data_IF_350442669956
#
_entry.id   IF_350442669956
#
_cell.length_a   1.000
_cell.length_b   1.000
_cell.length_c   1.000
_cell.angle_alpha   90.00
_cell.angle_beta   90.00
_cell.angle_gamma   90.00
#
_symmetry.space_group_name_H-M   'P 1'
#
loop_
_entity.id
_entity.type
_entity.pdbx_description
1 polymer ?
#
# COMPACT_ATOMS: atom_id res chain seq x y z
N UNK A 1 -12.02 -6.67 -15.23
CA UNK A 1 -11.50 -5.12 -15.45
C UNK A 1 -10.10 -5.95 -16.14
N UNK A 2 -9.49 -5.34 -16.66
CA UNK A 2 -8.46 -5.18 -17.14
C UNK A 2 -6.98 -5.46 -15.90
N UNK A 3 -6.34 -6.44 -16.54
CA UNK A 3 -4.66 -6.57 -15.71
C UNK A 3 -4.20 -5.01 -15.24
N UNK A 4 -3.41 -4.76 -14.54
CA UNK A 4 -2.71 -3.90 -14.17
C UNK A 4 -1.18 -4.08 -14.70
N UNK A 5 -0.67 -2.85 -16.23
CA UNK A 5 0.42 -3.64 -16.48
C UNK A 5 1.58 -2.24 -15.46
N UNK A 6 2.31 -3.35 -14.77
CA UNK A 6 3.22 -3.00 -13.86
C UNK A 6 4.33 -2.06 -14.30
N UNK A 7 4.47 -1.56 -15.14
CA UNK A 7 5.36 -0.65 -16.03
C UNK A 7 4.95 0.76 -15.77
N UNK A 8 4.04 0.91 -15.91
CA UNK A 8 3.33 1.61 -15.87
C UNK A 8 2.27 2.16 -14.89
N UNK A 9 2.59 2.92 -13.77
CA UNK A 9 1.58 3.55 -13.06
C UNK A 9 0.60 4.89 -13.54
N UNK A 10 -0.24 4.92 -12.22
CA UNK A 10 -0.64 4.16 -11.10
C UNK A 10 -1.21 2.56 -11.18
N UNK A 11 -0.93 2.00 -9.96
CA UNK A 11 -1.30 1.02 -9.61
C UNK A 11 -2.36 0.16 -8.69
N UNK A 12 -3.55 1.89 -9.05
CA UNK A 12 -4.42 2.20 -8.13
C UNK A 12 -5.76 2.27 -9.27
N UNK A 13 -6.72 2.37 -9.41
CA UNK A 13 -8.23 2.50 -9.94
C UNK A 13 -9.44 2.54 -8.90
N UNK A 14 -9.71 4.00 -9.27
CA UNK A 14 -11.42 4.02 -8.11
C UNK A 14 -12.43 4.17 -9.46
N UNK A 15 -13.44 3.58 -8.85
CA UNK A 15 -14.90 4.12 -9.71
C UNK A 15 -15.85 4.05 -8.25
N UNK A 16 -16.48 5.42 -8.89
CA UNK A 16 -17.66 5.74 -7.68
C UNK A 16 -18.81 5.16 -8.83
N UNK A 17 -19.72 4.54 -7.73
CA UNK A 17 -21.16 4.40 -8.75
C UNK A 17 -21.79 4.93 -7.84
N UNK A 18 -23.10 5.40 -8.33
CA UNK A 18 -24.21 6.11 -7.63
C UNK A 18 -25.22 4.77 -8.11
N UNK A 19 -25.73 4.40 -6.59
CA UNK A 19 -26.52 3.18 -6.81
C UNK A 19 -28.29 3.36 -6.64
N UNK A 20 -28.27 4.81 -5.98
CA UNK A 20 -29.41 6.02 -5.31
C UNK A 20 -29.20 6.78 -5.46
N UNK A 21 -30.13 8.01 -5.32
CA UNK A 21 -29.45 9.50 -5.10
C UNK A 21 -28.50 9.86 -4.12
N UNK A 22 -29.03 9.20 -2.63
CA UNK A 22 -28.52 9.18 -1.53
C UNK A 22 -27.40 8.24 -1.29
N UNK A 23 -26.97 7.36 -2.13
CA UNK A 23 -26.08 6.53 -2.04
C UNK A 23 -25.31 5.80 -2.86
N UNK A 24 -24.00 6.08 -2.66
CA UNK A 24 -22.74 5.61 -3.36
C UNK A 24 -21.88 4.48 -2.77
N UNK A 25 -21.23 3.77 -3.50
CA UNK A 25 -20.41 2.76 -3.50
C UNK A 25 -19.35 3.60 -4.49
N UNK A 26 -17.77 3.19 -3.07
CA UNK A 26 -16.47 3.76 -3.92
C UNK A 26 -16.03 2.27 -4.01
N UNK A 27 -15.47 1.41 -5.50
CA UNK A 27 -14.96 0.26 -5.32
C UNK A 27 -13.54 1.48 -5.87
N UNK A 28 -12.48 0.53 -4.85
CA UNK A 28 -10.97 0.94 -4.86
C UNK A 28 -10.34 -0.67 -5.56
N UNK A 29 -9.87 -1.10 -6.35
CA UNK A 29 -8.86 -1.72 -6.41
C UNK A 29 -7.20 -1.48 -6.75
N UNK A 30 -6.36 -1.91 -5.72
CA UNK A 30 -4.97 -1.80 -5.62
C UNK A 30 -4.48 -2.87 -6.34
N UNK A 31 -3.08 -2.40 -6.91
CA UNK A 31 -2.46 -3.98 -6.96
C UNK A 31 -1.75 -4.12 -5.35
N UNK A 32 -1.19 -5.68 -5.63
CA UNK A 32 -0.86 -5.93 -4.21
C UNK A 32 0.86 -6.09 -3.92
N UNK A 33 1.18 -5.41 -5.51
CA UNK A 33 2.46 -5.31 -4.98
C UNK A 33 3.07 -3.86 -4.60
N UNK A 34 2.06 -3.05 -4.53
CA UNK A 34 1.74 -1.59 -3.74
C UNK A 34 0.91 -1.48 -2.43
N UNK A 35 0.19 -2.61 -2.20
CA UNK A 35 -0.45 -2.74 -0.63
C UNK A 35 -0.27 -3.92 -0.91
N UNK A 36 -0.73 -4.20 1.18
CA UNK A 36 -0.99 -5.38 1.67
C UNK A 36 -2.09 -4.94 2.73
N UNK A 37 -3.12 -6.22 3.33
CA UNK A 37 -3.75 -6.14 3.74
C UNK A 37 -3.87 -4.72 5.19
N UNK A 38 -2.78 -4.52 5.68
CA UNK A 38 -2.58 -3.50 6.32
C UNK A 38 -2.50 -2.38 5.97
N UNK A 39 -1.77 -1.92 4.88
CA UNK A 39 -1.88 -0.82 4.07
C UNK A 39 -3.43 -0.18 4.18
N UNK A 40 -4.58 -1.26 3.21
CA UNK A 40 -5.55 -1.03 2.69
C UNK A 40 -6.83 -0.74 4.04
N UNK A 41 -5.90 -0.80 5.39
CA UNK A 41 -6.80 -0.32 6.94
C UNK A 41 -6.29 1.45 6.70
N UNK A 42 -4.90 1.43 6.21
CA UNK A 42 -4.51 3.12 6.78
C UNK A 42 -5.34 3.85 5.74
N UNK A 43 -5.33 3.07 3.99
CA UNK A 43 -6.13 3.56 2.90
C UNK A 43 -7.32 4.09 3.69
N UNK A 44 -8.31 3.33 4.07
CA UNK A 44 -9.72 3.70 4.50
C UNK A 44 -9.81 4.85 5.56
N UNK A 45 -8.89 4.31 6.71
CA UNK A 45 -8.80 5.30 7.89
C UNK A 45 -8.24 6.54 7.28
N UNK A 46 -7.02 7.37 6.19
CA UNK A 46 -7.08 8.54 5.83
C UNK A 46 -7.89 8.87 5.14
N UNK A 47 -8.76 8.14 3.63
CA UNK A 47 -9.10 8.36 2.85
C UNK A 47 -10.77 8.88 3.98
N UNK A 48 -11.26 8.68 4.71
CA UNK A 48 -12.31 8.80 6.09
C UNK A 48 -12.29 10.23 6.62
N UNK A 49 -10.93 10.50 6.73
CA UNK A 49 -10.24 11.92 7.73
C UNK A 49 -10.05 12.94 6.53
N UNK A 50 -9.78 12.75 5.15
CA UNK A 50 -9.22 13.28 4.14
C UNK A 50 -10.90 13.89 4.18
N UNK A 51 -11.79 13.14 3.32
CA UNK A 51 -12.92 13.35 2.26
C UNK A 51 -13.70 14.28 3.04
N UNK A 52 -13.99 14.23 4.64
CA UNK A 52 -14.96 15.21 5.49
C UNK A 52 -14.21 16.66 5.61
N UNK A 53 -13.01 16.77 5.90
CA UNK A 53 -12.01 18.02 6.22
C UNK A 53 -11.95 18.50 4.92
N UNK A 54 -11.76 17.77 3.12
CA UNK A 54 -12.01 18.28 2.15
C UNK A 54 -13.20 19.00 1.45
N UNK A 55 -14.26 18.48 2.16
CA UNK A 55 -15.43 18.78 1.69
C UNK A 55 -15.63 20.02 2.52
N UNK A 56 -15.27 20.30 3.63
CA UNK A 56 -15.66 21.39 4.21
C UNK A 56 -14.71 22.40 3.79
N UNK A 57 -13.76 22.61 3.10
CA UNK A 57 -12.77 23.49 2.56
C UNK A 57 -11.44 23.17 3.72
N UNK A 58 -11.08 22.42 4.66
CA UNK A 58 -10.13 22.70 5.56
C UNK A 58 -9.01 21.78 5.13
N UNK A 59 -8.20 22.27 5.17
CA UNK A 59 -6.29 21.84 4.96
C UNK A 59 -6.32 20.07 5.42
N UNK A 60 -5.66 19.45 4.96
CA UNK A 60 -4.92 18.38 4.93
C UNK A 60 -4.82 18.31 6.49
N UNK A 61 -5.59 17.47 7.35
CA UNK A 61 -5.22 16.88 8.47
C UNK A 61 -4.67 16.18 9.25
N UNK A 62 -4.46 15.20 8.14
CA UNK A 62 -2.74 14.09 8.50
C UNK A 62 -1.32 14.75 8.22
N UNK A 63 -0.70 14.00 9.60
CA UNK A 63 0.43 14.50 9.21
C UNK A 63 1.72 14.35 8.08
N UNK A 64 2.60 14.90 7.51
CA UNK A 64 3.46 14.69 6.64
C UNK A 64 4.13 13.08 6.85
N UNK A 65 4.07 12.09 5.92
CA UNK A 65 5.10 11.03 6.34
C UNK A 65 6.38 11.72 6.01
N UNK A 66 7.14 11.70 7.35
CA UNK A 66 8.28 11.28 7.42
C UNK A 66 9.34 10.59 6.79
N UNK A 67 8.98 8.89 6.15
CA UNK A 67 9.44 8.04 5.68
C UNK A 67 8.13 7.53 3.95
N UNK A 68 9.17 7.85 3.03
CA UNK A 68 8.39 7.29 1.70
C UNK A 68 8.86 5.85 1.75
N UNK A 69 7.78 5.15 0.83
CA UNK A 69 8.24 3.55 0.73
C UNK A 69 9.60 3.43 -0.29
N UNK A 70 9.87 4.51 -1.21
CA UNK A 70 10.83 4.67 -1.54
C UNK A 70 11.87 4.64 -0.78
N UNK A 71 12.22 5.35 0.73
CA UNK A 71 12.94 5.17 1.54
C UNK A 71 13.39 3.70 2.24
N UNK A 72 11.67 3.08 2.37
CA UNK A 72 11.84 2.12 3.00
C UNK A 72 12.49 0.79 2.35
N UNK A 73 12.39 0.61 0.42
CA UNK A 73 13.18 0.34 -0.12
C UNK A 73 14.42 0.34 -0.41
N UNK A 74 15.13 1.07 -0.12
CA UNK A 74 16.37 1.32 -0.22
C UNK A 74 17.21 1.03 1.22
N UNK A 75 16.37 0.91 2.60
CA UNK A 75 16.51 1.01 3.19
C UNK A 75 16.71 -0.84 3.37
N UNK A 76 15.29 -1.47 3.22
CA UNK A 76 15.49 -3.09 3.08
C UNK A 76 16.48 -3.93 1.81
N UNK A 77 16.92 -2.80 1.47
CA UNK A 77 18.09 -3.07 0.08
C UNK A 77 19.36 -3.61 0.59
N UNK A 78 19.83 -2.14 1.52
CA UNK A 78 20.98 -2.17 2.40
C UNK A 78 21.03 -3.30 3.44
N UNK A 79 19.73 -3.20 4.03
CA UNK A 79 19.66 -4.24 5.41
C UNK A 79 19.87 -5.48 5.04
N UNK A 80 19.02 -6.24 3.96
CA UNK A 80 19.25 -7.39 2.98
C UNK A 80 20.75 -8.01 2.74
N UNK A 81 21.54 -7.64 2.79
CA UNK A 81 22.95 -7.39 2.34
C UNK A 81 23.94 -8.20 3.44
N UNK A 82 25.12 -8.82 2.54
CA UNK A 82 26.59 -9.29 2.85
C UNK A 82 25.68 -10.22 3.75
N UNK A 83 26.71 -10.36 4.90
CA UNK A 83 26.76 -11.85 6.17
C UNK A 83 25.37 -11.78 6.84
N UNK A 84 24.16 -10.91 6.98
CA UNK A 84 22.80 -10.93 7.17
C UNK A 84 22.20 -11.07 6.57
N UNK A 85 22.05 -11.40 4.97
CA UNK A 85 21.14 -12.02 4.20
C UNK A 85 22.18 -13.76 3.52
N UNK A 86 22.97 -13.85 3.94
CA UNK A 86 23.92 -15.22 3.98
C UNK A 86 22.93 -16.10 5.75
N UNK A 87 23.21 -15.39 6.85
CA UNK A 87 22.71 -16.06 7.86
C UNK A 87 20.82 -16.27 7.44
N UNK A 88 20.75 -15.05 7.15
CA UNK A 88 19.02 -15.62 7.06
C UNK A 88 18.88 -16.91 6.01
N UNK A 89 19.77 -16.59 4.78
CA UNK A 89 19.34 -17.58 4.08
C UNK A 89 20.02 -19.65 4.20
N UNK A 90 20.82 -19.55 5.40
CA UNK A 90 21.38 -20.55 5.79
C UNK A 90 20.03 -21.09 6.85
N UNK A 91 19.70 -20.24 7.43
CA UNK A 91 18.44 -20.62 8.35
C UNK A 91 17.25 -20.99 7.85
N UNK A 92 16.86 -20.27 6.19
CA UNK A 92 15.72 -21.08 6.11
C UNK A 92 15.56 -22.60 5.28
N UNK A 93 16.78 -22.67 4.56
CA UNK A 93 18.18 -23.89 3.86
C UNK A 93 17.74 -24.79 5.35
N UNK A 94 17.84 -24.60 6.14
CA UNK A 94 18.09 -25.92 7.31
C UNK A 94 16.60 -25.76 7.62
N UNK A 95 16.16 -25.03 8.13
CA UNK A 95 13.91 -25.04 8.60
C UNK A 95 13.47 -25.79 7.62
N UNK A 96 13.52 -25.52 6.37
CA UNK A 96 12.71 -26.41 5.37
C UNK A 96 13.63 -27.86 4.93
N UNK A 97 14.78 -27.93 5.12
CA UNK A 97 15.29 -29.44 4.83
C UNK A 97 13.98 -30.80 5.49
N UNK A 98 14.35 -31.26 4.09
CA UNK A 98 13.19 -32.32 4.15
C UNK A 98 11.49 -32.18 3.81
N UNK A 99 11.17 -30.69 3.88
CA UNK A 99 9.88 -30.50 3.61
C UNK A 99 9.33 -30.76 2.47
#
# INVERSE_FOLDING_TARGET
TAAFDLTRGPLIRGCLLQVEDARHVLLLTVHHIVSDGWSMGVLTRELLALYPALRRGETDPLPALSIQYADYALWQQGWMSGERLQHQAAYWRQVLEGA
#
